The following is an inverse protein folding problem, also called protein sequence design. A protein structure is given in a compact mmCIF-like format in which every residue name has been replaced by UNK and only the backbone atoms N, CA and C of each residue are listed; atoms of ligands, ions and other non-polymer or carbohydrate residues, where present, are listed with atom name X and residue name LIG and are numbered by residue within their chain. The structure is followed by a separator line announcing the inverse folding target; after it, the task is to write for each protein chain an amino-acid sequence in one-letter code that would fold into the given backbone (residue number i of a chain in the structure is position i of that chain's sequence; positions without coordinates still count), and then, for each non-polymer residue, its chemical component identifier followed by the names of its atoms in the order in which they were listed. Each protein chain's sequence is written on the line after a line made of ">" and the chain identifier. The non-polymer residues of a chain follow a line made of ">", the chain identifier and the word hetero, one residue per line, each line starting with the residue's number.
data_IF_450286210781
#
_entry.id   IF_450286210781
#
_cell.length_a   1.000
_cell.length_b   1.000
_cell.length_c   1.000
_cell.angle_alpha   90.00
_cell.angle_beta   90.00
_cell.angle_gamma   90.00
#
_symmetry.space_group_name_H-M   'P 1'
#
loop_
_entity.id
_entity.type
_entity.pdbx_description
1 polymer ?
#
# COMPACT_ATOMS: atom_id res chain seq x y z
N UNK A 1 -4.07 -8.54 -6.51
CA UNK A 1 -2.82 -9.12 -7.35
C UNK A 1 -1.76 -8.91 -6.68
N UNK A 2 -1.16 -7.48 -6.17
CA UNK A 2 -0.10 -7.08 -5.56
C UNK A 2 0.48 -7.84 -4.41
N UNK A 3 -0.48 -8.30 -3.53
CA UNK A 3 -0.26 -9.46 -2.25
C UNK A 3 -0.17 -10.79 -2.88
N UNK A 4 -0.86 -11.17 -3.62
CA UNK A 4 -0.43 -12.60 -4.60
C UNK A 4 1.05 -12.78 -4.91
N UNK A 5 1.84 -11.56 -5.23
CA UNK A 5 3.09 -11.53 -6.20
C UNK A 5 4.18 -11.25 -4.91
N UNK A 6 3.57 -10.31 -3.90
CA UNK A 6 4.73 -10.24 -3.46
C UNK A 6 4.84 -11.04 -2.16
N UNK A 7 3.59 -11.49 -0.90
CA UNK A 7 3.02 -12.32 0.29
C UNK A 7 3.43 -13.81 -0.45
N UNK A 8 4.15 -14.54 0.41
CA UNK A 8 4.00 -15.79 0.86
C UNK A 8 3.26 -16.42 2.17
N UNK A 9 3.09 -17.63 2.08
CA UNK A 9 2.66 -18.06 3.97
C UNK A 9 3.96 -17.83 5.10
N UNK A 10 3.39 -17.53 5.94
CA UNK A 10 4.43 -17.18 7.04
C UNK A 10 5.04 -15.60 6.71
N UNK A 11 4.89 -14.55 5.87
CA UNK A 11 5.73 -13.47 5.74
C UNK A 11 4.99 -12.67 6.55
N UNK A 12 5.76 -11.37 7.29
CA UNK A 12 5.12 -10.77 7.75
C UNK A 12 4.70 -9.08 7.35
N UNK A 13 3.36 -9.56 7.15
CA UNK A 13 3.26 -7.90 6.54
C UNK A 13 2.54 -6.65 7.78
N UNK A 14 3.01 -5.55 8.26
CA UNK A 14 2.74 -4.53 8.84
C UNK A 14 1.73 -3.57 8.48
N UNK A 15 0.35 -3.66 9.09
CA UNK A 15 -0.59 -2.75 9.04
C UNK A 15 -1.12 -1.83 10.13
N UNK A 16 -1.97 -1.01 9.90
CA UNK A 16 -2.65 -0.07 11.41
C UNK A 16 -3.45 -1.09 12.44
N UNK A 17 -3.15 -0.67 13.22
CA UNK A 17 -4.50 -1.33 14.39
C UNK A 17 -5.43 -1.55 13.98
N UNK A 18 -6.34 -0.42 13.49
CA UNK A 18 -7.41 -0.65 12.67
C UNK A 18 -6.70 -0.47 10.92
N UNK A 19 -7.39 -0.74 10.14
CA UNK A 19 -7.56 -0.93 8.80
C UNK A 19 -8.89 -1.48 8.08
N UNK A 20 -8.45 -1.42 6.53
CA UNK A 20 -9.03 -1.57 5.48
C UNK A 20 -9.50 -3.14 5.55
N UNK A 21 -10.96 -3.68 6.70
CA UNK A 21 -10.87 -5.01 6.63
C UNK A 21 -10.63 -5.82 5.09
N UNK A 22 -11.39 -5.20 4.00
CA UNK A 22 -10.54 -6.45 2.70
C UNK A 22 -9.09 -6.18 2.30
N UNK A 23 -8.30 -5.25 2.84
CA UNK A 23 -6.60 -5.86 2.44
C UNK A 23 -6.29 -6.81 3.67
N UNK A 24 -6.49 -6.55 4.77
CA UNK A 24 -6.61 -7.82 5.63
C UNK A 24 -7.00 -8.63 5.47
N UNK A 25 -8.15 -8.99 5.00
CA UNK A 25 -8.96 -10.44 4.26
C UNK A 25 -7.60 -11.34 3.48
N UNK A 26 -7.25 -10.15 2.23
CA UNK A 26 -6.36 -10.52 1.32
C UNK A 26 -5.12 -10.75 1.72
N UNK A 27 -4.51 -10.60 2.46
CA UNK A 27 -3.96 -10.75 3.53
C UNK A 27 -3.41 -12.12 4.02
N UNK A 28 -4.77 -11.99 5.18
CA UNK A 28 -4.83 -13.64 5.46
C UNK A 28 -4.97 -14.63 4.49
N UNK A 29 -5.79 -14.73 3.72
CA UNK A 29 -6.36 -15.31 2.23
C UNK A 29 -4.43 -16.21 1.89
N UNK A 30 -3.14 -15.47 1.99
CA UNK A 30 -1.98 -15.52 1.27
C UNK A 30 -1.19 -15.91 2.74
N UNK A 31 -2.12 -16.33 4.07
CA UNK A 31 -1.55 -16.78 5.10
C UNK A 31 -0.26 -16.02 5.36
N UNK A 32 -0.22 -14.38 5.24
CA UNK A 32 0.49 -13.93 5.97
C UNK A 32 0.13 -13.86 7.06
N UNK A 33 1.21 -13.31 8.38
CA UNK A 33 1.11 -12.80 9.55
C UNK A 33 0.83 -11.62 9.35
N UNK A 34 -0.55 -10.88 10.08
CA UNK A 34 -0.46 -9.08 10.30
C UNK A 34 -0.21 -9.17 11.50
N UNK A 35 1.27 -8.04 11.33
CA UNK A 35 1.71 -7.05 12.46
C UNK A 35 1.21 -5.92 12.57
N UNK A 36 0.35 -5.96 13.81
CA UNK A 36 -0.48 -4.25 13.64
C UNK A 36 0.55 -3.30 14.41
N UNK A 37 0.52 -2.36 14.19
CA UNK A 37 1.28 -0.52 14.88
C UNK A 37 0.21 0.21 15.20
N UNK A 38 0.28 0.92 16.11
CA UNK A 38 -0.46 2.41 16.75
C UNK A 38 -0.65 3.17 15.72
N UNK A 39 -2.03 3.77 15.21
CA UNK A 39 -2.17 4.84 14.16
C UNK A 39 -3.17 5.86 15.27
N UNK A 40 -2.33 6.79 15.11
CA UNK A 40 -2.44 8.12 15.83
C UNK A 40 -2.96 9.43 14.70
N UNK A 41 -3.02 10.30 15.36
CA UNK A 41 -3.63 11.83 14.48
C UNK A 41 -2.51 12.13 13.52
N UNK A 42 -0.89 11.60 13.81
CA UNK A 42 -0.31 11.41 12.55
C UNK A 42 0.10 10.27 11.44
N UNK A 43 -0.83 9.29 11.87
CA UNK A 43 -1.16 8.11 10.75
C UNK A 43 -0.15 7.27 11.55
N UNK A 44 0.26 6.21 10.56
CA UNK A 44 1.12 4.88 11.34
C UNK A 44 2.08 5.04 12.05
N UNK A 45 2.19 5.10 13.23
CA UNK A 45 3.27 5.29 14.02
C UNK A 45 4.80 4.37 13.70
N UNK A 46 5.63 5.50 13.00
CA UNK A 46 6.98 4.86 11.89
C UNK A 46 7.88 4.40 12.72
N UNK A 47 7.70 4.60 14.46
CA UNK A 47 9.08 4.12 15.07
C UNK A 47 8.62 3.17 15.81
N UNK A 48 7.71 2.69 16.03
CA UNK A 48 6.97 0.82 15.91
C UNK A 48 7.33 0.42 14.86
N UNK A 49 7.09 0.62 14.06
CA UNK A 49 7.52 -0.50 12.54
C UNK A 49 9.08 -0.52 12.54
N UNK A 50 10.26 0.26 12.73
CA UNK A 50 11.67 0.25 13.22
C UNK A 50 12.13 -0.42 13.96
N UNK A 51 10.91 -0.75 15.87
CA UNK A 51 11.46 -1.64 16.64
C UNK A 51 11.30 -3.22 16.09
N UNK A 52 9.91 -3.15 15.50
CA UNK A 52 9.52 -4.46 14.89
C UNK A 52 10.50 -4.87 14.28
N UNK A 53 11.20 -4.04 13.33
CA UNK A 53 11.90 -4.54 12.03
C UNK A 53 13.59 -5.05 12.55
N UNK A 54 13.56 -4.64 13.82
CA UNK A 54 14.83 -4.97 14.54
C UNK A 54 14.90 -6.17 14.86
N UNK A 55 13.66 -6.63 15.27
CA UNK A 55 13.24 -8.17 15.93
C UNK A 55 12.88 -9.18 15.04
N UNK A 56 12.25 -9.03 13.87
CA UNK A 56 11.88 -10.07 12.78
C UNK A 56 11.94 -9.26 11.44
N UNK A 57 11.84 -10.08 10.33
CA UNK A 57 11.95 -9.92 8.99
C UNK A 57 10.47 -9.30 8.74
N UNK A 58 10.51 -8.39 8.05
CA UNK A 58 9.27 -7.73 7.51
C UNK A 58 9.07 -7.60 5.79
N UNK A 59 8.23 -8.35 5.21
CA UNK A 59 8.21 -8.64 3.79
C UNK A 59 7.38 -7.23 3.35
N UNK A 60 6.49 -6.73 3.69
CA UNK A 60 5.94 -5.32 3.46
C UNK A 60 5.33 -4.90 4.72
N UNK A 61 4.76 -3.33 4.10
CA UNK A 61 3.96 -2.24 5.06
C UNK A 61 2.55 -1.99 4.45
N UNK A 62 1.61 -2.29 4.97
CA UNK A 62 0.56 -1.59 3.81
C UNK A 62 -0.44 -0.13 4.77
N UNK A 63 -0.42 0.72 3.79
CA UNK A 63 -0.73 1.89 4.31
C UNK A 63 -1.52 2.92 3.30
N UNK A 64 -2.73 3.61 3.54
CA UNK A 64 -3.14 4.38 2.96
C UNK A 64 -3.15 5.75 3.73
N UNK A 65 -2.57 6.46 2.50
CA UNK A 65 -1.44 7.29 3.06
C UNK A 65 -2.02 8.81 3.33
N UNK A 66 -2.64 9.18 2.70
CA UNK A 66 -3.58 10.59 2.38
C UNK A 66 -4.98 10.51 3.38
N UNK A 67 -5.87 9.10 3.22
CA UNK A 67 -6.73 8.99 4.19
C UNK A 67 -6.57 7.64 4.95
N UNK A 68 -5.94 7.52 5.91
CA UNK A 68 -5.90 6.04 6.74
C UNK A 68 -7.03 5.26 6.99
N UNK A 69 -7.81 4.61 6.34
CA UNK A 69 -9.29 4.17 6.81
C UNK A 69 -9.13 3.08 8.33
N UNK A 70 -9.89 3.28 9.13
CA UNK A 70 -11.23 4.45 8.82
C UNK A 70 -11.01 5.10 9.40
N UNK A 71 -9.60 6.30 10.06
CA UNK A 71 -9.91 6.61 11.04
C UNK A 71 -9.82 8.30 10.04
N UNK A 72 -9.38 8.34 8.91
CA UNK A 72 -9.04 9.14 8.12
C UNK A 72 -8.00 10.32 7.95
N UNK A 73 -6.97 10.21 9.58
CA UNK A 73 -5.94 10.09 9.28
C UNK A 73 -4.86 10.49 8.28
N UNK A 74 -4.52 11.78 7.84
CA UNK A 74 -3.46 11.50 6.84
C UNK A 74 -1.70 11.24 7.60
N UNK A 75 -1.05 10.56 7.26
CA UNK A 75 0.34 10.06 7.14
C UNK A 75 1.13 11.54 6.83
N UNK A 76 2.01 11.92 8.10
CA UNK A 76 2.58 13.63 8.05
C UNK A 76 4.00 12.93 7.34
N UNK A 77 4.32 14.15 6.98
CA UNK A 77 5.71 14.53 6.21
C UNK A 77 7.04 13.62 6.50
N UNK A 78 7.20 13.70 7.87
CA UNK A 78 7.83 13.19 8.80
C UNK A 78 8.09 12.13 8.41
N UNK A 79 6.81 11.25 8.99
CA UNK A 79 6.31 9.67 8.99
C UNK A 79 6.81 9.20 7.85
N UNK A 80 6.03 9.86 6.68
CA UNK A 80 6.43 9.27 5.12
C UNK A 80 7.89 9.34 5.26
N UNK A 81 8.81 10.31 5.24
CA UNK A 81 9.97 9.88 4.78
C UNK A 81 10.92 8.87 5.50
N UNK A 82 10.22 9.34 7.35
CA UNK A 82 10.79 7.70 7.85
C UNK A 82 10.28 6.63 7.39
N UNK A 83 9.22 6.69 6.47
CA UNK A 83 8.70 4.99 6.34
C UNK A 83 9.41 5.00 5.09
N UNK A 84 10.12 5.66 4.07
CA UNK A 84 10.66 4.98 3.10
C UNK A 84 12.19 5.23 3.38
N UNK A 85 12.92 5.57 3.98
CA UNK A 85 14.01 5.46 4.89
C UNK A 85 14.24 3.74 5.43
N UNK A 86 12.84 3.55 6.35
CA UNK A 86 12.93 2.13 7.18
C UNK A 86 12.80 0.85 5.79
N UNK A 87 11.89 1.13 4.77
CA UNK A 87 11.93 0.51 3.63
C UNK A 87 13.36 0.51 2.77
N UNK A 88 14.29 1.19 2.68
CA UNK A 88 15.15 1.09 2.20
C UNK A 88 16.46 0.39 2.93
N UNK A 89 16.51 1.10 4.04
CA UNK A 89 17.26 0.18 5.63
C UNK A 89 16.52 -1.21 5.37
N UNK A 90 15.49 -1.79 6.04
CA UNK A 90 15.14 -3.36 6.00
C UNK A 90 14.94 -3.88 4.73
N UNK A 91 14.89 -3.27 3.60
CA UNK A 91 14.12 -4.11 2.42
C UNK A 91 13.19 -4.71 2.20
N UNK A 92 11.96 -3.79 2.92
CA UNK A 92 10.81 -4.21 2.68
C UNK A 92 9.68 -3.36 1.78
N UNK A 93 8.95 -3.60 0.98
CA UNK A 93 7.84 -3.17 0.27
C UNK A 93 7.08 -2.39 1.41
N UNK A 94 6.47 -1.33 0.45
CA UNK A 94 5.35 -0.51 0.73
C UNK A 94 4.52 -0.56 0.07
N UNK A 95 3.40 -1.17 0.69
CA UNK A 95 1.98 -1.30 -0.60
C UNK A 95 1.27 0.48 0.19
N UNK A 96 1.05 1.20 -0.62
CA UNK A 96 0.38 2.36 -0.93
C UNK A 96 -1.33 2.18 -1.83
N UNK A 97 -1.86 1.96 -0.77
CA UNK A 97 -3.25 1.97 -1.06
C UNK A 97 -4.13 3.29 -1.04
N UNK A 98 -4.02 4.00 -2.65
CA UNK A 98 -4.66 5.83 -2.49
C UNK A 98 -5.73 5.78 -3.60
N UNK A 99 -6.94 5.36 -2.23
CA UNK A 99 -8.14 5.23 -2.79
C UNK A 99 -8.98 6.50 -3.34
N UNK A 100 -8.41 7.75 -3.03
CA UNK A 100 -8.84 9.00 -2.97
C UNK A 100 -8.19 10.63 -2.71
N UNK A 101 -6.94 10.25 -3.90
CA UNK A 101 -6.05 11.16 -4.15
C UNK A 101 -6.17 12.28 -4.33
N UNK A 102 -7.39 12.60 -5.25
CA UNK A 102 -7.96 13.64 -6.03
C UNK A 102 -8.81 14.35 -4.94
N UNK A 103 -9.55 13.70 -3.79
CA UNK A 103 -10.30 14.64 -3.01
C UNK A 103 -9.49 15.03 -1.94
N UNK A 104 -8.55 16.57 -2.57
CA UNK A 104 -8.01 16.90 -1.20
C UNK A 104 -8.87 18.68 -0.52
N UNK A 105 -10.06 18.68 0.19
CA UNK A 105 -10.34 19.66 0.52
C UNK A 105 -10.15 20.57 1.82
N UNK A 106 -8.86 20.68 2.24
CA UNK A 106 -8.40 21.39 3.14
C UNK A 106 -7.27 22.16 2.83
N UNK A 107 -6.42 21.61 1.90
CA UNK A 107 -5.22 21.32 2.20
C UNK A 107 -4.16 21.54 0.62
N UNK A 108 -3.11 21.90 0.21
CA UNK A 108 -2.65 21.72 -0.62
C UNK A 108 -2.23 20.05 -1.21
N UNK A 109 -2.01 19.59 -2.68
CA UNK A 109 -2.08 18.00 -2.44
C UNK A 109 -0.95 17.75 -1.96
N UNK A 110 -1.03 16.84 -1.19
CA UNK A 110 0.42 15.86 -0.84
C UNK A 110 0.48 15.20 -1.56
N UNK A 111 2.16 14.81 -2.35
CA UNK A 111 2.08 14.00 -3.05
C UNK A 111 2.64 12.43 -2.37
N UNK A 112 1.56 11.43 -3.44
CA UNK A 112 2.14 10.00 -2.59
C UNK A 112 3.64 9.36 -2.48
N UNK A 113 3.93 8.77 -1.78
CA UNK A 113 4.75 7.88 -1.08
C UNK A 113 5.56 7.48 -2.50
N UNK A 114 5.31 6.83 -3.50
CA UNK A 114 5.83 6.41 -4.53
C UNK A 114 6.65 7.84 -5.61
N UNK A 115 6.11 9.07 -5.16
CA UNK A 115 6.50 9.63 -5.81
C UNK A 115 7.82 10.45 -5.53
N UNK A 116 8.54 9.57 -4.13
CA UNK A 116 9.58 10.07 -2.96
C UNK A 116 10.76 8.88 -3.12
N UNK A 117 10.07 7.83 -3.93
CA UNK A 117 10.50 6.65 -3.78
C UNK A 117 11.91 6.79 -5.00
N UNK A 118 12.94 6.31 -4.38
CA UNK A 118 14.48 6.31 -5.43
C UNK A 118 14.74 4.71 -5.52
N UNK A 119 13.66 4.40 -4.96
CA UNK A 119 14.49 2.59 -4.59
C UNK A 119 13.73 1.69 -4.97
N UNK A 120 12.59 2.15 -5.63
CA UNK A 120 11.51 1.22 -5.89
C UNK A 120 10.95 0.52 -5.09
N UNK A 121 10.68 0.67 -3.68
CA UNK A 121 10.01 -0.40 -2.93
C UNK A 121 8.53 0.40 -2.97
N UNK A 122 8.13 1.23 -3.68
CA UNK A 122 6.81 1.69 -3.00
C UNK A 122 5.93 0.65 -4.13
N UNK A 123 5.01 0.05 -3.93
CA UNK A 123 3.72 -0.36 -4.46
C UNK A 123 2.69 0.58 -4.86
N UNK A 124 2.41 1.49 -5.32
CA UNK A 124 1.26 2.20 -5.35
C UNK A 124 0.33 1.81 -6.58
N UNK A 125 -0.96 1.77 -5.77
CA UNK A 125 -2.51 1.56 -6.21
C UNK A 125 -3.57 2.96 -5.85
N UNK A 126 -3.59 3.16 -6.87
CA UNK A 126 -4.42 4.00 -7.67
C UNK A 126 -6.49 3.77 -8.18
N UNK A 127 -7.01 4.36 -8.05
CA UNK A 127 -8.11 4.03 -8.44
C UNK A 127 -9.37 5.45 -9.25
N UNK A 128 -9.77 5.39 -10.47
CA UNK A 128 -10.25 6.56 -11.26
C UNK A 128 -12.08 6.05 -10.27
N UNK A 129 -12.44 4.96 -9.53
CA UNK A 129 -13.65 4.75 -9.22
C UNK A 129 -14.44 5.83 -8.50
N UNK A 130 -13.69 6.96 -7.80
CA UNK A 130 -14.26 8.12 -7.13
C UNK A 130 -14.02 9.61 -8.14
N UNK A 131 -12.86 9.56 -9.14
CA UNK A 131 -13.04 10.27 -9.25
C UNK A 131 -14.11 10.36 -10.79
N UNK A 132 -14.09 9.80 -11.74
CA UNK A 132 -14.28 9.50 -13.06
C UNK A 132 -16.27 9.01 -12.78
N UNK A 133 -15.98 7.84 -12.45
CA UNK A 133 -17.39 7.11 -12.17
C UNK A 133 -17.37 5.55 -11.06
N UNK A 134 -18.12 5.48 -10.22
CA UNK A 134 -17.99 3.53 -9.72
C UNK A 134 -17.98 2.57 -10.53
N UNK A 135 -18.99 2.71 -11.41
CA UNK A 135 -19.43 1.33 -12.88
C UNK A 135 -18.20 0.95 -13.56
N UNK A 136 -17.14 1.85 -13.45
CA UNK A 136 -15.76 1.45 -14.23
C UNK A 136 -15.49 0.77 -13.82
N UNK A 137 -14.74 0.39 -12.67
CA UNK A 137 -14.04 -0.36 -11.53
C UNK A 137 -12.34 -0.72 -11.81
N UNK A 138 -12.40 0.51 -12.34
CA UNK A 138 -10.94 0.76 -12.94
C UNK A 138 -9.56 1.00 -11.51
N UNK A 139 -8.90 0.14 -11.49
CA UNK A 139 -7.64 0.63 -10.81
C UNK A 139 -6.50 0.38 -11.64
N UNK A 140 -5.64 1.49 -11.44
CA UNK A 140 -3.93 0.70 -11.73
C UNK A 140 -2.68 0.86 -10.46
N UNK A 141 -1.89 0.34 -11.26
CA UNK A 141 -0.87 0.00 -10.09
C UNK A 141 0.57 0.07 -10.68
N UNK A 142 1.60 1.01 -10.00
CA UNK A 142 2.73 1.92 -10.14
C UNK A 142 3.60 1.07 -9.57
N UNK A 143 4.74 0.50 -9.95
CA UNK A 143 5.68 0.26 -9.00
C UNK A 143 7.14 -0.03 -10.07
N UNK A 144 7.92 -1.02 -9.72
CA UNK A 144 8.99 -1.37 -10.61
C UNK A 144 8.70 -1.78 -11.71
N UNK A 145 9.51 -1.76 -12.88
CA UNK A 145 9.37 -2.56 -14.35
C UNK A 145 8.73 -4.31 -14.29
N UNK A 146 10.07 -4.67 -13.32
CA UNK A 146 10.03 -6.23 -12.69
C UNK A 146 8.67 -6.68 -12.60
N UNK A 147 8.43 -5.79 -11.48
CA UNK A 147 6.80 -5.99 -10.09
C UNK A 147 5.65 -5.76 -11.52
N UNK A 148 5.81 -4.79 -12.14
CA UNK A 148 4.55 -4.66 -12.93
C UNK A 148 4.41 -5.77 -14.27
N UNK A 149 5.75 -6.46 -14.69
CA UNK A 149 5.95 -7.33 -15.78
C UNK A 149 5.16 -8.37 -15.02
N UNK A 150 5.51 -8.86 -14.32
CA UNK A 150 5.16 -9.87 -13.51
C UNK A 150 3.52 -9.84 -12.64
N UNK A 151 3.37 -8.66 -12.43
CA UNK A 151 1.87 -8.45 -12.24
C UNK A 151 0.99 -8.75 -13.71
N UNK A 152 1.69 -8.50 -15.05
CA UNK A 152 0.70 -8.55 -15.97
C UNK A 152 0.35 -9.58 -16.24
N UNK A 153 1.50 -10.48 -15.94
CA UNK A 153 1.86 -11.76 -16.72
C UNK A 153 0.80 -12.69 -15.89
N UNK A 154 1.01 -12.70 -14.09
CA UNK A 154 -0.50 -13.09 -13.63
C UNK A 154 -2.05 -12.59 -13.40
N UNK A 155 -2.04 -11.47 -14.37
CA UNK A 155 -3.32 -10.65 -14.89
C UNK A 155 -3.92 -12.15 -16.03
N UNK A 156 -2.77 -12.41 -16.59
CA UNK A 156 -3.50 -13.31 -17.73
C UNK A 156 -3.99 -14.41 -17.09
N UNK A 157 -3.79 -15.30 -15.59
CA UNK A 157 -4.36 -16.32 -15.57
C UNK A 157 -5.66 -16.30 -14.59
N UNK A 158 -5.81 -14.54 -14.41
CA UNK A 158 -7.35 -14.32 -13.25
C UNK A 158 -8.05 -14.00 -14.47
N UNK A 159 -8.15 -12.80 -15.46
CA UNK A 159 -9.13 -12.54 -16.39
C UNK A 159 -8.85 -12.63 -17.39
N UNK A 160 -7.54 -12.75 -17.85
CA UNK A 160 -7.40 -12.83 -19.57
C UNK A 160 -7.42 -11.34 -20.07
N UNK A 161 -8.10 -10.77 -20.41
CA UNK A 161 -8.44 -9.53 -21.12
C UNK A 161 -9.30 -8.63 -20.18
N UNK A 162 -9.11 -7.39 -20.07
CA UNK A 162 -9.97 -6.20 -19.41
C UNK A 162 -11.61 -6.09 -20.38
N UNK A 163 -12.10 -5.38 -19.60
CA UNK A 163 -13.22 -5.41 -20.39
C UNK A 163 -12.85 -4.50 -22.10
N UNK A 164 -13.44 -5.01 -22.42
CA UNK A 164 -13.31 -4.75 -24.00
C UNK A 164 -14.52 -3.53 -24.38
N UNK A 165 -15.31 -3.11 -23.29
CA UNK A 165 -15.85 -1.75 -23.59
C UNK A 165 -14.74 -0.44 -23.02
N UNK A 166 -13.76 -0.83 -22.44
CA UNK A 166 -12.74 0.39 -22.07
C UNK A 166 -11.55 -0.04 -22.84
#
# INVERSE_FOLDING_TARGET
>A
LASKLLLKENDNIIVGQTNYTSADTNFIQRKANLVRVTVDENGLVTDEIEQICKQKMIKAVYVTSHHHHPTTVTLSAERRIHLLNLAKKYSFAIIEDDYDYDFNYNHSPILPLASHDTNGNVIYIGSVCKTVAPVFRIGYLIASKEFVNEAANQRIFIDRQGDALL
#
